data_IF_552474495958
#
_entry.id   IF_552474495958
#
_cell.length_a   1.000
_cell.length_b   1.000
_cell.length_c   1.000
_cell.angle_alpha   90.00
_cell.angle_beta   90.00
_cell.angle_gamma   90.00
#
_symmetry.space_group_name_H-M   'P 1'
#
loop_
_entity.id
_entity.type
_entity.pdbx_description
1 polymer ?
#
# COMPACT_ATOMS: atom_id res chain seq x y z
N UNK A 1 -63.09 -73.16 -27.93
CA UNK A 1 -61.83 -73.24 -26.64
C UNK A 1 -60.59 -72.56 -27.19
N UNK A 2 -61.15 -71.29 -28.14
CA UNK A 2 -59.66 -70.81 -28.84
C UNK A 2 -59.70 -68.96 -28.63
N UNK A 3 -61.00 -68.90 -27.86
CA UNK A 3 -61.86 -67.44 -27.88
C UNK A 3 -61.20 -66.89 -26.25
N UNK A 4 -61.43 -68.16 -25.39
CA UNK A 4 -61.15 -68.07 -23.90
C UNK A 4 -59.94 -67.45 -23.55
N UNK A 5 -58.54 -67.87 -24.61
CA UNK A 5 -57.26 -67.56 -24.16
C UNK A 5 -56.95 -65.77 -24.38
N UNK A 6 -57.63 -65.52 -25.21
CA UNK A 6 -57.29 -64.06 -25.54
C UNK A 6 -57.72 -63.34 -24.35
N UNK A 7 -58.46 -63.16 -23.69
CA UNK A 7 -59.41 -62.39 -22.78
C UNK A 7 -58.19 -62.39 -21.34
N UNK A 8 -57.55 -63.44 -21.34
CA UNK A 8 -56.80 -63.64 -20.04
C UNK A 8 -55.72 -62.91 -20.18
N UNK A 9 -55.12 -62.73 -21.76
CA UNK A 9 -53.76 -61.70 -21.95
C UNK A 9 -53.80 -60.57 -21.82
N UNK A 10 -55.23 -59.60 -22.01
CA UNK A 10 -56.26 -58.46 -21.73
C UNK A 10 -55.75 -57.75 -20.48
N UNK A 11 -56.13 -58.85 -20.00
CA UNK A 11 -56.40 -58.21 -18.32
C UNK A 11 -55.08 -58.67 -17.06
N UNK A 12 -53.91 -59.00 -17.63
CA UNK A 12 -52.69 -59.28 -17.07
C UNK A 12 -52.00 -57.47 -17.41
N UNK A 13 -52.29 -56.97 -18.25
CA UNK A 13 -51.49 -56.06 -18.85
C UNK A 13 -52.04 -55.06 -17.70
N UNK A 14 -52.96 -54.43 -17.12
CA UNK A 14 -53.53 -53.66 -16.33
C UNK A 14 -53.29 -53.91 -14.88
N UNK A 15 -52.65 -54.34 -14.76
CA UNK A 15 -52.07 -54.45 -12.91
C UNK A 15 -51.01 -54.26 -12.67
N UNK A 16 -50.02 -53.45 -13.47
CA UNK A 16 -49.02 -52.43 -13.03
C UNK A 16 -49.39 -52.02 -11.73
N UNK A 17 -49.22 -52.12 -10.78
CA UNK A 17 -49.37 -51.13 -9.21
C UNK A 17 -48.67 -50.15 -9.55
N UNK A 18 -49.47 -48.99 -9.70
CA UNK A 18 -49.11 -47.83 -9.36
C UNK A 18 -48.55 -47.53 -8.01
N UNK A 19 -47.04 -48.09 -8.39
CA UNK A 19 -46.33 -47.63 -7.30
C UNK A 19 -45.97 -46.01 -6.88
N UNK A 20 -47.17 -45.28 -6.28
CA UNK A 20 -47.34 -43.98 -5.74
C UNK A 20 -46.28 -44.27 -4.55
N UNK A 21 -45.36 -44.68 -4.70
CA UNK A 21 -44.41 -44.42 -3.27
C UNK A 21 -43.55 -42.91 -3.47
N UNK A 22 -44.06 -42.05 -2.68
CA UNK A 22 -43.06 -40.88 -3.41
C UNK A 22 -41.43 -41.33 -3.25
N UNK A 23 -40.40 -41.48 -3.98
CA UNK A 23 -39.24 -41.53 -4.27
C UNK A 23 -38.67 -40.94 -3.47
N UNK A 24 -38.40 -41.10 -2.05
CA UNK A 24 -36.85 -40.10 -1.74
C UNK A 24 -35.34 -40.60 -1.89
N UNK A 25 -35.32 -39.63 -2.64
CA UNK A 25 -34.01 -39.22 -3.49
C UNK A 25 -32.77 -39.78 -2.73
N UNK A 26 -32.32 -41.45 -2.82
CA UNK A 26 -31.24 -42.23 -1.94
C UNK A 26 -30.14 -41.62 -2.62
N UNK A 27 -28.72 -41.14 -1.76
CA UNK A 27 -27.59 -41.48 -1.95
C UNK A 27 -26.77 -42.48 -1.51
N UNK A 28 -26.24 -43.32 -2.41
CA UNK A 28 -25.34 -43.85 -1.33
C UNK A 28 -23.77 -43.36 -1.16
N UNK A 29 -23.49 -43.49 -0.24
CA UNK A 29 -22.36 -43.53 0.37
C UNK A 29 -21.81 -44.60 1.54
N UNK A 30 -20.59 -44.90 1.08
CA UNK A 30 -20.00 -45.89 1.80
C UNK A 30 -20.43 -46.96 2.07
N UNK A 31 -21.42 -47.97 1.15
CA UNK A 31 -22.38 -49.03 1.33
C UNK A 31 -23.87 -48.70 2.24
N UNK A 32 -23.82 -47.06 2.41
CA UNK A 32 -24.65 -46.22 3.37
C UNK A 32 -25.93 -45.67 2.50
N UNK A 33 -27.00 -46.16 2.75
CA UNK A 33 -28.02 -45.09 2.09
C UNK A 33 -28.52 -43.90 2.78
N UNK A 34 -28.21 -42.64 2.23
CA UNK A 34 -29.00 -41.10 2.87
C UNK A 34 -29.98 -40.56 2.22
N UNK A 35 -31.29 -41.08 2.92
CA UNK A 35 -32.24 -40.24 2.46
C UNK A 35 -32.90 -38.82 3.22
N UNK A 36 -32.90 -38.37 1.94
CA UNK A 36 -33.90 -37.15 2.73
C UNK A 36 -35.10 -37.39 3.04
N UNK A 37 -35.92 -37.49 4.63
CA UNK A 37 -36.55 -37.37 5.05
C UNK A 37 -38.00 -36.19 5.29
N UNK A 38 -37.39 -35.09 4.54
CA UNK A 38 -38.89 -34.30 4.22
C UNK A 38 -39.43 -34.18 3.36
N UNK A 39 -40.52 -33.68 3.30
CA UNK A 39 -42.17 -32.90 2.12
C UNK A 39 -41.27 -32.87 0.69
N UNK A 40 -41.22 -33.56 0.22
CA UNK A 40 -40.57 -32.76 -1.23
C UNK A 40 -41.59 -32.41 -2.35
N UNK A 41 -41.82 -30.97 -2.71
CA UNK A 41 -43.07 -30.48 -3.22
C UNK A 41 -42.72 -30.00 -4.43
N UNK A 42 -41.21 -30.26 -5.23
CA UNK A 42 -40.48 -29.57 -6.13
C UNK A 42 -40.98 -28.32 -6.35
N UNK A 43 -40.38 -27.14 -5.14
CA UNK A 43 -40.48 -26.36 -4.98
C UNK A 43 -38.88 -25.61 -5.16
N UNK A 44 -38.58 -24.42 -5.33
CA UNK A 44 -37.02 -24.23 -5.44
C UNK A 44 -36.23 -24.25 -4.42
N UNK A 45 -37.09 -24.00 -2.99
CA UNK A 45 -36.59 -23.91 -1.66
C UNK A 45 -36.52 -25.37 -1.58
N UNK A 46 -37.18 -26.70 -1.68
CA UNK A 46 -36.80 -28.24 -1.22
C UNK A 46 -35.84 -28.55 -1.67
N UNK A 47 -35.60 -28.42 -3.50
CA UNK A 47 -34.56 -28.28 -4.02
C UNK A 47 -32.94 -27.97 -3.51
N UNK A 48 -32.95 -26.58 -2.93
CA UNK A 48 -31.87 -25.80 -2.07
C UNK A 48 -31.76 -26.69 -0.61
N UNK A 49 -32.63 -26.67 0.38
CA UNK A 49 -32.63 -27.28 1.01
C UNK A 49 -31.84 -28.80 1.26
N UNK A 50 -32.78 -29.94 0.33
CA UNK A 50 -31.99 -31.09 0.06
C UNK A 50 -30.30 -30.90 -0.57
N UNK A 51 -30.53 -30.09 -1.47
CA UNK A 51 -29.09 -29.69 -2.21
C UNK A 51 -27.85 -29.87 -0.85
N UNK A 52 -28.65 -28.71 0.14
CA UNK A 52 -27.29 -28.68 1.42
C UNK A 52 -27.02 -29.85 2.11
N UNK A 53 -28.30 -30.49 2.32
CA UNK A 53 -28.35 -31.60 3.25
C UNK A 53 -27.34 -33.12 2.31
N UNK A 54 -27.50 -33.27 1.10
CA UNK A 54 -26.44 -34.23 0.69
C UNK A 54 -25.29 -33.80 0.10
N UNK A 55 -25.07 -32.22 -0.20
CA UNK A 55 -23.58 -31.48 0.11
C UNK A 55 -22.97 -32.07 1.47
N UNK A 56 -23.74 -31.64 2.68
CA UNK A 56 -23.26 -31.94 4.06
C UNK A 56 -22.86 -33.51 4.27
N UNK A 57 -23.26 -33.86 3.61
CA UNK A 57 -23.51 -35.71 3.68
C UNK A 57 -21.94 -35.89 3.04
N UNK A 58 -21.69 -35.05 1.72
CA UNK A 58 -20.99 -35.15 0.74
C UNK A 58 -21.22 -36.30 -0.10
N UNK A 59 -22.82 -36.31 -0.65
CA UNK A 59 -23.45 -36.93 -1.81
C UNK A 59 -23.09 -35.90 -2.75
N UNK A 60 -22.07 -35.65 -3.40
CA UNK A 60 -21.81 -34.38 -4.53
C UNK A 60 -22.38 -34.41 -5.41
N UNK A 61 -23.24 -35.74 -6.20
CA UNK A 61 -23.56 -35.71 -7.26
C UNK A 61 -25.24 -35.18 -7.20
N UNK A 62 -25.75 -35.83 -6.17
CA UNK A 62 -27.14 -35.50 -5.76
C UNK A 62 -27.20 -33.75 -5.43
N UNK A 63 -26.50 -33.68 -4.64
CA UNK A 63 -26.27 -32.03 -4.24
C UNK A 63 -26.05 -31.16 -5.43
N UNK A 64 -25.42 -31.12 -6.05
CA UNK A 64 -25.08 -30.58 -7.68
C UNK A 64 -26.41 -30.84 -8.29
N UNK A 65 -27.30 -31.88 -8.66
CA UNK A 65 -28.64 -31.81 -9.70
C UNK A 65 -29.67 -31.44 -8.76
N UNK A 66 -29.41 -30.93 -7.40
CA UNK A 66 -30.14 -30.01 -6.88
C UNK A 66 -30.28 -28.67 -6.59
N UNK A 67 -29.32 -28.10 -6.60
CA UNK A 67 -28.95 -27.08 -6.54
C UNK A 67 -28.82 -26.28 -8.39
N UNK A 68 -28.68 -27.31 -9.03
CA UNK A 68 -29.13 -26.80 -10.58
C UNK A 68 -30.58 -26.36 -10.66
N UNK A 69 -31.33 -27.39 -10.39
CA UNK A 69 -32.92 -27.43 -9.72
C UNK A 69 -33.16 -26.39 -9.60
N UNK A 70 -32.77 -26.23 -8.02
CA UNK A 70 -33.08 -24.98 -7.50
C UNK A 70 -32.84 -23.53 -8.28
N UNK A 71 -31.87 -23.36 -8.91
CA UNK A 71 -31.10 -22.25 -9.63
C UNK A 71 -32.47 -22.38 -11.18
N UNK A 72 -32.81 -23.32 -11.82
CA UNK A 72 -33.62 -23.67 -12.83
C UNK A 72 -35.33 -23.08 -12.18
N UNK A 73 -35.71 -22.99 -10.89
CA UNK A 73 -37.39 -23.29 -10.74
C UNK A 73 -37.40 -22.02 -10.13
N UNK A 74 -36.36 -21.03 -9.40
CA UNK A 74 -36.40 -19.97 -8.76
C UNK A 74 -36.43 -18.66 -9.81
N UNK A 75 -37.20 -17.72 -9.66
CA UNK A 75 -37.66 -17.39 -11.01
C UNK A 75 -36.26 -16.30 -11.18
N UNK A 76 -35.78 -15.10 -10.12
CA UNK A 76 -34.92 -14.54 -9.75
C UNK A 76 -33.40 -15.03 -10.25
N UNK A 77 -33.34 -16.12 -10.26
CA UNK A 77 -32.05 -16.80 -10.13
C UNK A 77 -30.75 -15.83 -9.47
N UNK A 78 -31.56 -15.03 -8.40
CA UNK A 78 -29.94 -14.97 -7.35
C UNK A 78 -29.96 -15.87 -6.62
N UNK A 79 -28.67 -15.19 -6.02
CA UNK A 79 -28.09 -15.56 -4.35
C UNK A 79 -28.13 -14.23 -3.66
N UNK A 80 -28.54 -14.30 -2.18
CA UNK A 80 -29.40 -13.74 -1.50
C UNK A 80 -29.50 -14.25 -0.13
N UNK A 81 -29.89 -12.89 0.85
CA UNK A 81 -29.97 -12.80 2.04
C UNK A 81 -31.21 -13.24 2.22
N UNK A 82 -32.35 -13.66 2.71
CA UNK A 82 -33.31 -13.44 3.41
C UNK A 82 -34.69 -13.43 2.28
N UNK A 83 -34.30 -15.04 1.04
CA UNK A 83 -35.28 -14.83 0.13
C UNK A 83 -36.35 -15.46 1.13
N UNK A 84 -37.16 -14.59 0.05
CA UNK A 84 -38.88 -15.46 0.70
C UNK A 84 -38.93 -16.53 0.45
N UNK A 85 -39.64 -17.70 1.30
CA UNK A 85 -40.11 -19.36 0.60
C UNK A 85 -41.88 -18.97 0.70
N UNK A 86 -42.25 -19.08 1.54
CA UNK A 86 -43.59 -18.72 1.57
C UNK A 86 -44.44 -18.44 3.04
N UNK A 87 -45.31 -17.74 2.50
CA UNK A 87 -45.62 -16.77 3.65
C UNK A 87 -44.94 -15.74 4.57
N UNK A 88 -44.53 -15.68 5.62
CA UNK A 88 -43.52 -14.90 6.39
C UNK A 88 -42.23 -15.62 6.91
N UNK A 89 -42.07 -16.41 6.05
CA UNK A 89 -41.07 -17.44 6.20
C UNK A 89 -39.69 -16.88 5.20
N UNK A 90 -38.47 -17.04 5.83
CA UNK A 90 -37.21 -16.46 4.55
C UNK A 90 -36.25 -17.91 4.85
N UNK A 91 -35.23 -17.44 3.96
CA UNK A 91 -34.01 -18.69 4.02
C UNK A 91 -32.91 -17.80 3.22
N UNK A 92 -31.74 -17.82 4.12
CA UNK A 92 -30.47 -17.86 3.33
C UNK A 92 -30.28 -18.32 2.34
N UNK A 93 -30.62 -17.92 0.95
CA UNK A 93 -30.49 -18.88 -0.52
C UNK A 93 -29.42 -18.28 -1.01
N UNK A 94 -28.36 -19.27 -1.16
CA UNK A 94 -26.88 -18.97 -2.37
C UNK A 94 -26.71 -20.26 -3.05
N UNK A 95 -27.63 -20.46 -3.65
CA UNK A 95 -27.61 -21.62 -4.78
C UNK A 95 -26.62 -21.99 -5.85
N UNK A 96 -25.89 -20.51 -6.14
CA UNK A 96 -24.63 -20.60 -6.82
C UNK A 96 -23.52 -20.83 -6.45
N UNK A 97 -23.51 -20.39 -5.34
CA UNK A 97 -22.37 -20.44 -4.12
C UNK A 97 -21.75 -22.48 -3.66
N UNK A 98 -22.93 -22.03 -3.27
CA UNK A 98 -23.07 -24.04 -2.60
C UNK A 98 -22.48 -25.15 -4.20
N UNK A 99 -23.54 -24.67 -4.78
CA UNK A 99 -22.82 -25.22 -6.55
C UNK A 99 -21.73 -24.96 -6.68
N UNK A 100 -20.58 -23.94 -6.68
CA UNK A 100 -19.37 -23.83 -7.14
C UNK A 100 -18.60 -24.65 -5.73
N UNK A 101 -18.59 -24.83 -4.57
CA UNK A 101 -18.81 -24.83 -3.38
C UNK A 101 -18.50 -26.43 -3.48
N UNK A 102 -19.81 -27.15 -3.91
CA UNK A 102 -19.56 -28.76 -4.08
C UNK A 102 -18.74 -29.24 -5.14
N UNK A 103 -19.00 -28.51 -6.22
CA UNK A 103 -18.30 -28.92 -7.46
C UNK A 103 -16.75 -29.29 -7.27
N UNK A 104 -16.33 -27.94 -6.46
CA UNK A 104 -14.58 -27.98 -5.92
C UNK A 104 -14.43 -29.13 -5.09
N UNK A 105 -15.45 -29.30 -3.98
CA UNK A 105 -15.29 -29.98 -2.92
C UNK A 105 -14.83 -31.81 -3.80
N UNK A 106 -15.95 -31.82 -4.83
CA UNK A 106 -15.93 -33.07 -5.70
C UNK A 106 -15.10 -33.81 -6.35
N UNK A 107 -14.31 -32.63 -7.11
CA UNK A 107 -13.17 -32.26 -8.02
C UNK A 107 -12.30 -32.09 -7.92
N UNK A 108 -11.57 -31.44 -6.45
CA UNK A 108 -9.77 -31.06 -6.12
C UNK A 108 -9.56 -32.06 -6.15
N UNK A 109 -9.67 -33.48 -5.54
CA UNK A 109 -8.56 -34.36 -5.65
C UNK A 109 -9.18 -35.57 -7.11
N UNK A 110 -9.42 -35.29 -8.09
CA UNK A 110 -10.19 -35.82 -9.32
C UNK A 110 -8.52 -35.94 -9.83
N UNK A 111 -8.55 -36.49 -11.24
CA UNK A 111 -7.54 -36.27 -12.16
C UNK A 111 -7.55 -35.41 -13.49
N UNK A 112 -6.87 -34.85 -13.89
CA UNK A 112 -7.01 -33.59 -14.61
C UNK A 112 -7.87 -34.00 -15.95
N UNK A 113 -7.84 -35.10 -16.24
CA UNK A 113 -8.73 -35.03 -17.71
C UNK A 113 -10.40 -35.25 -17.59
N UNK A 114 -10.95 -35.19 -15.56
CA UNK A 114 -12.05 -35.28 -15.56
C UNK A 114 -12.50 -34.18 -15.18
N UNK A 115 -11.36 -33.43 -14.00
CA UNK A 115 -11.90 -32.57 -13.05
C UNK A 115 -11.67 -31.10 -13.48
N UNK A 116 -10.91 -30.74 -14.76
CA UNK A 116 -10.62 -29.33 -15.24
C UNK A 116 -11.99 -28.77 -15.71
N UNK A 117 -12.82 -28.89 -16.47
CA UNK A 117 -14.57 -28.56 -16.83
C UNK A 117 -14.79 -28.20 -15.80
N UNK A 118 -15.26 -29.14 -14.66
CA UNK A 118 -15.97 -29.12 -13.14
C UNK A 118 -15.41 -28.03 -12.63
N UNK A 119 -14.02 -27.53 -12.37
CA UNK A 119 -13.40 -26.60 -11.73
C UNK A 119 -13.38 -25.41 -11.93
N UNK A 120 -13.80 -24.95 -14.01
CA UNK A 120 -13.70 -23.92 -14.51
C UNK A 120 -15.73 -24.20 -14.70
N UNK A 121 -16.35 -25.03 -13.94
CA UNK A 121 -17.85 -24.35 -14.29
C UNK A 121 -18.20 -24.36 -12.52
N UNK A 122 -17.05 -24.60 -11.57
CA UNK A 122 -17.42 -24.10 -9.97
C UNK A 122 -16.63 -22.60 -9.61
N UNK A 123 -15.72 -22.19 -10.65
CA UNK A 123 -14.82 -20.97 -10.77
C UNK A 123 -16.79 -20.15 -11.40
N UNK A 124 -16.94 -20.04 -12.41
CA UNK A 124 -17.92 -19.62 -12.81
C UNK A 124 -19.30 -19.44 -11.93
N UNK A 125 -19.36 -20.35 -11.33
CA UNK A 125 -20.45 -20.40 -10.42
C UNK A 125 -19.94 -19.35 -8.75
N UNK A 126 -19.25 -19.39 -8.85
CA UNK A 126 -18.57 -18.38 -7.47
C UNK A 126 -18.59 -17.14 -8.16
N UNK A 127 -18.20 -17.27 -8.90
CA UNK A 127 -17.89 -15.62 -10.03
C UNK A 127 -19.41 -14.66 -9.62
N UNK A 128 -20.13 -15.55 -10.21
CA UNK A 128 -21.55 -15.58 -10.67
C UNK A 128 -22.29 -14.66 -8.81
N UNK A 129 -22.18 -16.15 -7.84
CA UNK A 129 -22.68 -15.34 -6.77
C UNK A 129 -22.03 -14.33 -6.21
N UNK A 130 -20.59 -13.90 -6.43
CA UNK A 130 -19.92 -12.82 -6.22
C UNK A 130 -20.42 -11.24 -6.50
N UNK A 131 -20.71 -11.88 -7.49
CA UNK A 131 -21.26 -10.62 -8.46
C UNK A 131 -22.48 -10.02 -8.05
N UNK A 132 -23.50 -11.38 -7.37
CA UNK A 132 -24.84 -11.23 -6.81
C UNK A 132 -25.00 -10.55 -5.84
N UNK A 133 -24.18 -11.24 -4.47
CA UNK A 133 -24.18 -11.19 -3.54
C UNK A 133 -22.68 -11.63 -3.17
N UNK A 134 -22.08 -10.28 -2.41
CA UNK A 134 -20.06 -11.22 -2.26
C UNK A 134 -20.65 -11.55 -1.20
N UNK A 135 -20.01 -12.41 -0.99
CA UNK A 135 -19.40 -13.55 1.06
C UNK A 135 -18.17 -13.71 1.09
N UNK A 136 -17.31 -13.41 2.10
CA UNK A 136 -15.94 -14.34 1.99
C UNK A 136 -15.99 -15.59 1.89
N UNK A 137 -17.09 -16.31 1.94
CA UNK A 137 -17.31 -17.67 1.99
C UNK A 137 -17.10 -17.91 0.41
N UNK A 138 -17.51 -17.43 -0.56
CA UNK A 138 -17.69 -17.54 -1.57
C UNK A 138 -16.35 -17.24 -2.59
N UNK A 139 -15.57 -15.90 -1.84
CA UNK A 139 -14.06 -15.52 -2.70
C UNK A 139 -12.97 -16.47 -2.38
N UNK A 140 -13.58 -16.78 -0.72
CA UNK A 140 -12.29 -18.12 0.20
C UNK A 140 -12.11 -19.09 -1.49
N UNK A 141 -13.38 -19.69 -1.31
CA UNK A 141 -13.74 -20.95 -2.47
C UNK A 141 -13.31 -20.26 -3.99
N UNK A 142 -13.45 -19.47 -4.57
CA UNK A 142 -13.15 -18.99 -5.71
C UNK A 142 -11.64 -19.19 -6.03
N UNK A 143 -10.70 -18.47 -4.99
CA UNK A 143 -9.70 -18.67 -4.68
C UNK A 143 -8.93 -20.05 -4.78
N UNK A 144 -9.13 -21.12 -4.11
CA UNK A 144 -9.32 -22.48 -3.63
C UNK A 144 -9.34 -22.81 -5.23
N UNK A 145 -10.40 -22.89 -5.46
CA UNK A 145 -11.24 -23.22 -7.00
C UNK A 145 -10.12 -23.12 -8.29
N UNK A 146 -9.71 -21.91 -8.07
CA UNK A 146 -8.67 -21.36 -9.50
C UNK A 146 -6.97 -22.07 -9.03
N UNK A 147 -6.98 -21.23 -8.07
CA UNK A 147 -5.28 -22.50 -7.33
C UNK A 147 -5.73 -24.04 -7.94
N UNK A 148 -6.50 -24.59 -7.35
CA UNK A 148 -6.53 -26.38 -7.90
C UNK A 148 -6.41 -26.12 -9.45
N UNK A 149 -7.53 -25.55 -10.02
CA UNK A 149 -7.97 -25.87 -11.41
C UNK A 149 -6.26 -25.33 -12.28
N UNK A 150 -5.66 -24.13 -11.95
CA UNK A 150 -4.18 -24.15 -12.39
C UNK A 150 -3.25 -25.37 -12.70
N UNK A 151 -2.84 -25.30 -11.12
CA UNK A 151 -2.40 -26.59 -10.36
C UNK A 151 -2.45 -27.49 -11.09
N UNK A 152 -3.90 -28.36 -12.14
CA UNK A 152 -4.43 -29.41 -12.90
C UNK A 152 -3.75 -28.54 -14.08
N UNK A 153 -3.94 -27.43 -14.73
CA UNK A 153 -3.98 -27.38 -15.87
C UNK A 153 -2.39 -27.25 -16.28
N UNK A 154 -1.60 -26.86 -15.30
CA UNK A 154 0.08 -26.49 -15.46
C UNK A 154 0.44 -25.00 -16.30
N UNK A 155 -0.74 -24.51 -16.15
CA UNK A 155 -1.17 -22.77 -17.03
C UNK A 155 -0.68 -21.39 -16.59
N UNK A 156 0.04 -21.84 -15.16
CA UNK A 156 0.20 -20.80 -14.87
C UNK A 156 2.33 -20.89 -14.80
N UNK A 157 2.60 -20.33 -15.72
CA UNK A 157 4.18 -20.20 -15.77
C UNK A 157 5.17 -19.20 -15.97
N UNK A 158 4.62 -17.73 -15.63
CA UNK A 158 4.89 -16.53 -15.44
C UNK A 158 5.01 -15.80 -14.02
N UNK A 159 6.10 -15.61 -13.23
CA UNK A 159 5.57 -14.73 -12.03
C UNK A 159 4.62 -13.28 -12.39
N UNK A 160 4.34 -13.04 -11.66
CA UNK A 160 3.41 -11.85 -11.87
C UNK A 160 4.32 -10.82 -11.89
N UNK A 161 4.10 -9.44 -12.45
CA UNK A 161 4.82 -8.48 -12.85
C UNK A 161 3.87 -7.25 -11.60
N UNK A 162 5.11 -5.97 -11.23
CA UNK A 162 4.83 -4.91 -10.52
C UNK A 162 4.86 -3.79 -10.39
N UNK A 163 4.31 -2.64 -10.51
CA UNK A 163 4.72 -1.39 -11.13
C UNK A 163 4.22 -0.61 -10.16
N UNK A 164 5.19 -0.09 -9.91
CA UNK A 164 4.59 1.54 -8.55
C UNK A 164 5.17 2.01 -8.34
N UNK A 165 4.48 3.10 -7.90
CA UNK A 165 5.24 4.83 -7.59
C UNK A 165 5.18 5.02 -6.62
N UNK A 166 6.15 6.37 -5.79
CA UNK A 166 5.76 6.46 -4.53
C UNK A 166 5.35 7.86 -4.44
N UNK A 167 4.58 8.47 -3.80
CA UNK A 167 3.93 10.05 -3.47
C UNK A 167 3.73 10.38 -2.50
N UNK A 168 4.09 11.67 -2.52
CA UNK A 168 3.97 12.16 -0.68
C UNK A 168 2.34 12.40 -0.55
N UNK A 169 2.09 12.15 0.97
CA UNK A 169 0.79 12.89 1.50
C UNK A 169 0.63 13.87 1.22
N UNK A 170 1.07 14.43 1.16
CA UNK A 170 1.15 16.54 0.72
C UNK A 170 0.22 16.75 -0.47
N UNK A 171 1.39 15.96 -1.49
CA UNK A 171 1.16 15.80 -3.00
C UNK A 171 0.99 14.49 -3.32
N UNK A 172 -0.18 14.10 -3.80
CA UNK A 172 -0.48 12.58 -4.09
C UNK A 172 -1.40 12.78 -5.59
N UNK A 173 -0.91 13.80 -6.19
CA UNK A 173 -1.18 13.72 -7.71
C UNK A 173 0.18 13.60 -8.61
N UNK A 174 1.09 13.83 -8.28
CA UNK A 174 2.43 13.47 -8.83
C UNK A 174 3.40 12.78 -7.81
N UNK A 175 3.99 11.32 -8.27
CA UNK A 175 5.16 10.91 -7.88
C UNK A 175 6.18 11.44 -7.77
N UNK A 176 7.06 10.92 -6.38
CA UNK A 176 8.18 11.97 -5.70
C UNK A 176 9.12 11.53 -6.71
N UNK A 177 9.82 13.01 -7.99
CA UNK A 177 10.69 12.78 -8.82
C UNK A 177 12.28 13.06 -8.07
N UNK A 178 13.00 12.50 -8.52
CA UNK A 178 14.26 12.28 -7.73
C UNK A 178 14.63 13.49 -7.05
N UNK A 179 14.92 13.53 -5.74
CA UNK A 179 15.05 14.54 -4.96
C UNK A 179 14.72 13.96 -3.50
N UNK A 180 15.43 14.96 -2.29
CA UNK A 180 14.96 14.03 -0.99
C UNK A 180 13.50 14.96 -0.71
N UNK A 181 12.76 14.46 0.25
CA UNK A 181 11.51 14.75 1.13
C UNK A 181 11.46 14.47 1.99
N UNK A 182 10.80 15.29 3.07
CA UNK A 182 10.43 15.78 4.43
C UNK A 182 9.53 14.98 5.07
N UNK A 183 8.74 14.13 4.33
CA UNK A 183 7.72 13.43 4.85
C UNK A 183 7.96 12.22 6.25
N UNK A 184 6.94 12.09 6.72
CA UNK A 184 7.14 11.12 8.02
C UNK A 184 6.13 9.81 7.19
N UNK A 185 6.15 9.59 6.17
CA UNK A 185 5.44 8.76 5.56
C UNK A 185 5.62 8.86 3.96
N UNK A 186 5.25 7.40 3.31
CA UNK A 186 5.30 7.44 1.86
C UNK A 186 4.04 6.71 1.21
N UNK A 187 3.50 7.62 0.02
CA UNK A 187 1.84 6.29 0.01
C UNK A 187 2.78 5.56 -1.75
N UNK A 188 2.65 4.52 -1.56
CA UNK A 188 2.74 3.33 -2.42
C UNK A 188 1.47 3.46 -3.33
N UNK A 189 1.85 3.80 -4.62
CA UNK A 189 0.65 3.43 -5.28
C UNK A 189 1.21 2.18 -6.35
N UNK A 190 0.49 1.18 -6.88
CA UNK A 190 0.83 0.24 -8.06
C UNK A 190 -0.25 -0.70 -8.90
N UNK A 191 0.22 -0.86 -9.74
CA UNK A 191 -0.65 -2.34 -10.51
C UNK A 191 0.34 -3.56 -10.70
N UNK A 192 -0.61 -4.55 -9.39
CA UNK A 192 0.23 -5.74 -10.41
C UNK A 192 -0.52 -6.57 -11.19
N UNK A 193 0.26 -7.53 -11.96
CA UNK A 193 -0.47 -8.24 -12.88
C UNK A 193 0.06 -9.62 -13.17
N UNK A 194 -0.94 -10.64 -13.49
CA UNK A 194 -0.17 -11.75 -13.64
C UNK A 194 -1.02 -12.22 -15.02
N UNK A 195 -0.63 -13.18 -16.03
CA UNK A 195 -1.38 -14.30 -16.96
C UNK A 195 -2.50 -15.17 -16.35
N UNK A 196 -2.60 -15.25 -15.30
CA UNK A 196 -3.21 -16.13 -14.64
C UNK A 196 -3.58 -15.15 -13.16
N UNK A 197 -3.20 -15.15 -11.87
CA UNK A 197 -3.78 -14.32 -10.83
C UNK A 197 -2.84 -13.93 -10.08
N UNK A 198 -2.90 -12.89 -9.65
CA UNK A 198 -1.93 -12.19 -8.31
C UNK A 198 -3.10 -12.86 -7.18
N UNK A 199 -2.24 -13.01 -5.86
CA UNK A 199 -2.82 -13.08 -5.04
C UNK A 199 -2.49 -12.24 -3.70
N UNK A 200 -0.99 -12.29 -3.54
CA UNK A 200 -0.51 -11.65 -2.43
C UNK A 200 0.35 -10.01 -3.16
N UNK A 201 0.54 -9.71 -2.54
CA UNK A 201 1.35 -7.99 -2.65
C UNK A 201 1.73 -7.75 -1.14
N UNK A 202 3.16 -7.61 -0.75
CA UNK A 202 3.35 -7.43 0.16
C UNK A 202 4.46 -6.05 -0.10
N UNK A 203 4.33 -5.36 1.20
CA UNK A 203 5.26 -3.77 1.28
C UNK A 203 6.06 -3.96 2.13
N UNK A 204 7.26 -3.90 2.44
CA UNK A 204 8.79 -4.05 2.81
C UNK A 204 9.47 -2.74 2.84
N UNK A 205 9.73 -2.12 3.85
CA UNK A 205 10.65 -0.32 4.42
C UNK A 205 12.26 -1.27 4.34
N UNK A 206 13.30 -1.01 3.92
CA UNK A 206 14.25 -1.21 4.55
C UNK A 206 14.08 -2.90 5.21
N UNK A 207 14.52 -2.62 6.43
CA UNK A 207 14.78 -4.13 7.51
C UNK A 207 13.57 -4.32 7.91
N UNK A 208 12.53 -4.02 7.82
CA UNK A 208 11.17 -3.81 8.70
C UNK A 208 10.40 -5.22 8.25
N UNK A 209 9.79 -5.53 8.88
CA UNK A 209 8.74 -7.04 8.40
C UNK A 209 7.54 -6.43 7.27
N UNK A 210 7.50 -7.24 6.20
CA UNK A 210 6.37 -7.12 5.43
C UNK A 210 5.36 -7.13 5.79
N UNK A 211 4.95 -6.17 5.56
CA UNK A 211 3.35 -5.54 5.47
C UNK A 211 2.37 -5.99 3.95
N UNK A 212 1.39 -6.81 4.64
CA UNK A 212 1.13 -7.24 3.44
C UNK A 212 -0.68 -6.08 2.99
N UNK A 213 -0.62 -6.13 1.55
CA UNK A 213 -1.77 -5.50 1.12
C UNK A 213 -3.18 -6.37 1.42
N UNK A 214 -4.19 -5.94 1.64
CA UNK A 214 -5.77 -6.80 1.37
C UNK A 214 -6.07 -7.02 0.43
N UNK A 215 -5.90 -8.07 0.13
CA UNK A 215 -6.71 -8.27 -1.34
C UNK A 215 -8.02 -9.17 -0.82
N UNK A 216 -9.10 -8.88 -1.57
CA UNK A 216 -10.44 -9.56 -1.05
C UNK A 216 -10.64 -10.94 -1.90
N UNK A 217 -10.33 -11.17 -3.35
CA UNK A 217 -10.39 -12.09 -4.03
C UNK A 217 -8.93 -11.76 -5.40
N UNK A 218 -8.55 -12.87 -5.43
CA UNK A 218 -7.45 -12.97 -6.52
C UNK A 218 -8.00 -12.41 -8.02
N UNK A 219 -7.20 -11.80 -8.75
CA UNK A 219 -7.24 -11.17 -9.58
C UNK A 219 -6.35 -11.48 -11.00
N UNK A 220 -6.38 -10.76 -12.22
CA UNK A 220 -5.58 -10.71 -13.19
C UNK A 220 -4.43 -9.63 -13.11
N UNK A 221 -5.28 -8.63 -12.51
CA UNK A 221 -4.47 -7.23 -12.04
C UNK A 221 -5.43 -6.69 -11.16
N UNK A 222 -4.26 -6.35 -10.14
CA UNK A 222 -4.91 -5.42 -8.40
C UNK A 222 -3.96 -4.37 -8.84
N UNK A 223 -4.88 -3.73 -8.41
CA UNK A 223 -4.50 -1.83 -7.91
C UNK A 223 -4.02 -1.74 -6.58
N UNK A 224 -3.13 -1.42 -5.66
CA UNK A 224 -2.85 -1.62 -4.50
C UNK A 224 -2.20 0.13 -4.43
N UNK A 225 -2.76 0.16 -2.77
CA UNK A 225 -2.38 2.02 -2.35
C UNK A 225 -2.03 1.32 -0.95
N UNK A 226 -1.37 1.66 -0.36
CA UNK A 226 -0.25 2.01 1.23
C UNK A 226 0.06 3.09 1.37
N UNK A 227 0.10 3.47 2.58
CA UNK A 227 1.05 4.43 3.45
C UNK A 227 1.93 3.52 4.27
N UNK A 228 2.85 3.67 3.74
CA UNK A 228 4.77 3.28 4.66
C UNK A 228 4.89 4.65 5.69
N UNK A 229 5.56 4.32 6.81
CA UNK A 229 6.69 4.82 7.36
C UNK A 229 7.52 4.95 6.96
N UNK A 230 8.71 6.44 6.85
CA UNK A 230 9.84 6.04 6.53
C UNK A 230 11.02 6.59 7.88
N UNK A 231 12.20 7.09 7.85
CA UNK A 231 12.66 7.27 8.51
C UNK A 231 13.68 8.46 7.93
N UNK A 232 14.58 9.42 8.27
CA UNK A 232 15.43 10.06 7.60
C UNK A 232 16.58 9.48 6.93
N UNK A 233 17.04 9.74 6.74
CA UNK A 233 18.23 8.98 5.12
C UNK A 233 17.70 8.21 4.10
N UNK A 234 18.14 7.04 3.48
CA UNK A 234 17.65 6.57 2.55
C UNK A 234 16.83 5.17 2.92
N UNK A 235 15.88 5.45 2.47
CA UNK A 235 14.73 4.25 2.49
C UNK A 235 15.01 3.14 1.04
N UNK A 236 15.04 2.39 1.59
CA UNK A 236 14.65 0.96 0.12
C UNK A 236 12.99 0.81 0.53
N UNK A 237 12.38 0.73 -0.09
CA UNK A 237 11.12 0.38 -0.64
C UNK A 237 10.72 -0.84 -1.47
N UNK A 238 10.47 -2.18 -0.94
CA UNK A 238 10.66 -3.08 -1.67
C UNK A 238 8.87 -3.95 -2.08
N UNK A 239 8.74 -4.07 -2.75
CA UNK A 239 7.18 -4.43 -3.35
C UNK A 239 7.40 -5.63 -4.19
N UNK A 240 6.53 -6.86 -3.60
CA UNK A 240 6.87 -8.20 -3.31
C UNK A 240 5.12 -8.42 -4.10
N UNK A 241 5.16 -8.86 -5.13
CA UNK A 241 4.08 -9.27 -5.49
C UNK A 241 3.83 -10.88 -6.33
N UNK A 242 3.05 -11.86 -5.62
CA UNK A 242 3.33 -13.31 -5.96
C UNK A 242 1.45 -13.54 -6.46
N UNK A 243 1.70 -14.86 -7.25
CA UNK A 243 0.53 -15.59 -8.15
C UNK A 243 0.09 -16.21 -7.00
N UNK A 244 -1.77 -16.91 -7.50
CA UNK A 244 -2.20 -17.48 -6.75
C UNK A 244 -1.77 -19.04 -6.19
N UNK A 245 -1.16 -19.46 -7.01
CA UNK A 245 -0.53 -21.21 -6.77
C UNK A 245 0.80 -21.06 -6.04
N UNK A 246 1.48 -20.03 -5.56
CA UNK A 246 2.14 -19.76 -4.09
C UNK A 246 3.79 -20.24 -4.81
N UNK A 247 4.94 -19.87 -4.37
CA UNK A 247 5.78 -20.57 -4.46
C UNK A 247 7.46 -19.89 -4.40
N UNK A 248 8.80 -20.26 -4.03
CA UNK A 248 9.84 -18.85 -4.46
C UNK A 248 9.75 -18.43 -5.66
N UNK A 249 9.48 -19.60 -6.76
CA UNK A 249 9.26 -18.77 -8.33
C UNK A 249 8.46 -18.04 -8.70
N UNK A 250 6.74 -18.15 -8.06
CA UNK A 250 5.80 -17.45 -8.23
C UNK A 250 5.81 -16.01 -8.05
N UNK A 251 6.87 -15.30 -7.54
CA UNK A 251 6.81 -13.91 -6.80
C UNK A 251 7.76 -13.11 -7.89
N UNK A 252 7.66 -11.89 -7.67
CA UNK A 252 8.22 -11.10 -8.56
C UNK A 252 8.40 -9.80 -7.38
N UNK A 253 9.38 -9.38 -7.30
CA UNK A 253 10.26 -8.02 -6.57
C UNK A 253 10.77 -7.00 -7.44
N UNK A 254 10.20 -5.75 -6.90
CA UNK A 254 10.58 -4.36 -7.13
C UNK A 254 10.46 -3.54 -6.06
N UNK A 255 11.96 -2.78 -6.44
CA UNK A 255 12.80 -1.77 -4.96
C UNK A 255 12.31 -0.43 -5.89
N UNK A 256 12.51 0.46 -5.06
CA UNK A 256 12.38 1.76 -5.06
C UNK A 256 13.24 2.54 -3.92
N UNK A 257 14.10 3.61 -4.03
CA UNK A 257 14.76 4.45 -3.04
C UNK A 257 14.11 5.79 -2.71
N UNK A 258 14.13 6.44 -1.84
CA UNK A 258 13.51 7.35 -1.35
C UNK A 258 14.04 7.71 -0.34
N UNK A 259 14.85 9.46 -0.60
CA UNK A 259 15.58 9.77 0.56
C UNK A 259 15.34 10.73 1.47
N UNK A 260 15.11 11.02 2.50
CA UNK A 260 14.28 11.78 3.32
C UNK A 260 14.92 12.64 4.43
N UNK A 261 14.92 13.97 4.17
CA UNK A 261 15.80 14.81 4.89
C UNK A 261 15.04 16.02 6.01
N UNK A 262 15.02 15.98 7.36
CA UNK A 262 14.06 16.73 7.66
C UNK A 262 14.90 17.97 8.74
N UNK A 263 16.00 18.20 8.29
CA UNK A 263 16.68 19.07 8.76
C UNK A 263 16.30 20.52 8.39
N UNK A 264 16.07 21.54 8.84
CA UNK A 264 16.21 22.57 8.40
C UNK A 264 17.39 23.52 8.23
N UNK A 265 17.51 24.16 7.07
CA UNK A 265 18.45 24.91 6.61
C UNK A 265 18.98 26.32 8.01
N UNK A 266 20.71 25.56 8.27
CA UNK A 266 21.01 26.98 9.03
C UNK A 266 21.17 28.05 9.27
N UNK A 267 21.20 29.09 9.38
CA UNK A 267 21.03 30.18 9.40
C UNK A 267 22.17 30.86 9.77
N UNK A 268 23.03 31.73 10.00
CA UNK A 268 24.33 32.24 10.50
C UNK A 268 24.20 33.79 9.62
N UNK A 269 25.08 34.46 10.66
CA UNK A 269 25.89 35.24 10.17
C UNK A 269 27.35 35.84 10.62
N UNK A 270 28.01 36.69 9.66
CA UNK A 270 29.58 36.85 10.17
C UNK A 270 29.86 38.36 10.50
N UNK A 271 30.57 38.36 11.17
CA UNK A 271 31.12 40.04 12.02
C UNK A 271 31.77 40.71 11.28
N UNK A 272 32.13 40.61 9.80
CA UNK A 272 33.54 41.27 9.27
C UNK A 272 32.08 42.07 8.35
N UNK A 273 31.35 41.98 7.52
CA UNK A 273 30.44 42.51 6.34
C UNK A 273 28.79 42.36 6.48
N UNK A 274 28.30 41.81 7.91
CA UNK A 274 26.93 41.56 7.42
C UNK A 274 26.24 40.53 6.29
N UNK A 275 27.31 39.26 6.40
CA UNK A 275 26.92 38.22 5.58
C UNK A 275 26.60 37.41 6.30
N UNK A 276 25.02 37.35 5.32
CA UNK A 276 24.12 36.19 5.88
C UNK A 276 24.11 34.64 5.02
N UNK A 277 24.28 34.16 5.42
CA UNK A 277 24.29 32.26 4.94
C UNK A 277 23.37 31.28 5.64
N UNK A 278 23.27 30.69 4.34
CA UNK A 278 22.39 29.36 4.88
C UNK A 278 22.92 28.66 4.27
N UNK A 279 23.13 27.46 4.91
CA UNK A 279 23.83 26.05 4.59
C UNK A 279 22.97 24.77 4.99
N UNK A 280 22.62 23.99 3.74
CA UNK A 280 21.86 22.68 4.48
C UNK A 280 22.69 21.77 3.15
N UNK A 281 22.99 20.84 3.76
CA UNK A 281 23.70 19.16 2.88
C UNK A 281 22.69 19.08 1.83
N UNK A 282 21.31 19.24 1.99
CA UNK A 282 20.39 18.98 0.68
C UNK A 282 20.57 19.67 -0.68
N UNK A 283 21.00 21.32 0.16
CA UNK A 283 21.12 22.51 -0.75
C UNK A 283 19.56 23.31 -0.65
N UNK A 284 20.23 24.66 -0.92
CA UNK A 284 18.79 25.44 -0.91
C UNK A 284 17.97 25.64 -2.34
N UNK A 285 16.76 25.81 -1.57
CA UNK A 285 15.46 25.88 -3.37
C UNK A 285 15.42 27.22 -2.77
N UNK A 286 15.14 27.67 -1.99
CA UNK A 286 14.72 29.55 -2.11
C UNK A 286 15.44 29.96 -0.11
N UNK A 287 15.91 31.47 -0.45
CA UNK A 287 16.15 32.01 0.52
C UNK A 287 15.29 33.63 0.09
N UNK A 288 14.81 34.12 1.46
CA UNK A 288 14.19 35.29 1.05
C UNK A 288 14.59 35.98 2.73
N UNK A 289 14.78 37.58 2.16
CA UNK A 289 15.62 38.43 2.88
C UNK A 289 14.38 39.70 3.02
N UNK A 290 14.05 39.56 4.29
CA UNK A 290 13.12 40.63 4.34
C UNK A 290 11.64 40.29 3.66
N UNK A 291 11.25 39.19 3.48
CA UNK A 291 10.72 38.70 2.31
C UNK A 291 10.72 38.97 1.07
N UNK A 292 11.66 39.53 0.89
CA UNK A 292 11.96 39.62 -0.76
C UNK A 292 12.94 38.12 -0.93
N UNK A 293 12.54 37.63 -2.75
CA UNK A 293 13.31 36.61 -3.13
C UNK A 293 14.89 36.67 -2.84
N UNK A 294 15.91 36.19 -2.76
CA UNK A 294 16.92 36.02 -3.35
C UNK A 294 17.09 35.44 -4.73
N UNK A 295 18.15 35.31 -5.28
CA UNK A 295 18.65 34.74 -6.23
C UNK A 295 19.63 33.85 -6.43
N UNK A 296 20.03 32.64 -5.92
CA UNK A 296 20.55 32.07 -5.06
C UNK A 296 21.99 31.25 -5.76
N UNK A 297 21.73 31.17 -7.23
CA UNK A 297 22.63 30.84 -8.42
C UNK A 297 23.51 31.89 -8.53
N UNK A 298 23.60 33.21 -9.03
CA UNK A 298 24.16 34.36 -9.24
C UNK A 298 24.88 34.71 -7.82
N UNK A 299 24.28 34.26 -6.44
CA UNK A 299 25.19 34.92 -5.11
C UNK A 299 26.08 33.97 -4.84
N UNK A 300 26.05 32.28 -5.28
CA UNK A 300 26.53 31.35 -5.22
C UNK A 300 27.93 32.02 -5.84
N UNK A 301 27.77 31.72 -7.35
CA UNK A 301 29.25 31.92 -7.83
C UNK A 301 30.06 33.08 -7.39
N UNK A 302 29.52 34.19 -7.18
CA UNK A 302 30.08 35.56 -6.86
C UNK A 302 30.53 35.39 -5.69
N UNK A 303 30.20 34.09 -4.42
CA UNK A 303 31.42 34.47 -2.97
C UNK A 303 31.57 32.70 -3.04
N UNK A 304 32.40 31.69 -4.07
CA UNK A 304 32.42 30.57 -4.04
C UNK A 304 33.64 30.38 -2.80
N UNK A 305 34.94 31.40 -2.85
CA UNK A 305 36.21 31.82 -2.53
C UNK A 305 35.84 32.13 -0.61
N UNK A 306 34.79 32.93 -0.34
CA UNK A 306 34.79 33.37 1.01
C UNK A 306 33.83 31.83 2.06
N UNK A 307 33.66 30.21 1.43
CA UNK A 307 32.79 29.55 2.17
C UNK A 307 34.23 28.66 3.21
N UNK A 308 33.60 28.58 4.47
CA UNK A 308 34.41 28.06 5.46
C UNK A 308 34.50 26.60 5.06
N UNK A 309 33.03 25.85 4.68
CA UNK A 309 33.55 24.25 4.07
C UNK A 309 31.93 23.99 3.22
N UNK A 310 32.05 23.58 1.86
CA UNK A 310 30.88 23.25 0.80
C UNK A 310 30.19 22.22 1.55
N UNK A 311 28.63 22.05 1.10
CA UNK A 311 28.25 22.92 0.45
C UNK A 311 27.53 23.79 1.07
N UNK A 312 28.19 25.05 0.74
CA UNK A 312 27.76 26.93 1.38
C UNK A 312 26.58 27.46 0.16
N UNK A 313 25.72 27.92 0.63
CA UNK A 313 25.42 28.66 0.08
C UNK A 313 25.16 30.39 0.52
N UNK A 314 26.65 30.81 0.18
CA UNK A 314 26.57 32.11 0.99
C UNK A 314 25.92 33.33 0.22
N UNK A 315 24.91 33.72 1.00
CA UNK A 315 23.83 34.66 0.00
C UNK A 315 24.30 36.41 0.64
N UNK A 316 25.01 37.12 0.02
CA UNK A 316 25.65 38.38 0.25
C UNK A 316 24.50 39.56 1.01
N UNK A 317 25.34 40.37 1.68
CA UNK A 317 24.80 42.08 1.69
C UNK A 317 23.51 42.25 1.95
N UNK A 318 22.77 42.74 2.58
CA UNK A 318 21.33 43.35 2.81
C UNK A 318 21.71 44.89 2.47
N UNK A 319 20.58 45.10 1.44
CA UNK A 319 20.96 46.33 0.39
C UNK A 319 20.46 47.58 1.22
N UNK A 320 21.30 48.93 0.84
CA UNK A 320 20.94 49.99 1.45
C UNK A 320 19.34 50.23 1.95
N UNK A 321 18.48 50.05 1.49
CA UNK A 321 17.18 49.84 2.02
C UNK A 321 16.97 49.25 3.35
N UNK A 322 17.72 47.97 3.19
CA UNK A 322 17.68 47.29 4.80
C UNK A 322 18.60 47.62 5.75
N UNK A 323 19.46 48.17 5.44
CA UNK A 323 20.03 48.90 6.84
C UNK A 323 19.48 49.99 7.47
N UNK A 324 18.39 50.29 6.96
CA UNK A 324 17.03 51.65 7.77
C UNK A 324 16.19 50.80 8.83
N UNK A 325 16.44 49.08 8.19
CA UNK A 325 15.56 48.59 9.52
C UNK A 325 16.82 47.83 10.75
N UNK A 326 16.12 47.90 12.12
CA UNK A 326 17.03 47.32 13.57
C UNK A 326 17.43 46.36 12.74
N UNK A 327 16.74 45.05 12.17
CA UNK A 327 16.29 43.54 12.00
C UNK A 327 16.39 42.87 10.93
N UNK A 328 16.82 42.31 10.56
CA UNK A 328 16.71 41.55 8.73
C UNK A 328 15.89 40.07 9.23
N UNK A 329 15.19 39.94 8.76
CA UNK A 329 13.80 38.74 8.80
C UNK A 329 14.37 37.49 7.99
N UNK A 330 15.48 36.84 8.59
CA UNK A 330 15.53 35.22 7.03
C UNK A 330 15.35 34.45 6.94
N UNK A 331 14.76 33.98 5.48
CA UNK A 331 13.92 32.64 5.78
C UNK A 331 14.63 32.21 4.68
N UNK A 332 15.22 30.80 5.01
CA UNK A 332 15.46 29.96 3.86
C UNK A 332 15.05 28.37 3.96
N UNK A 333 14.83 27.83 2.60
CA UNK A 333 13.84 26.16 2.56
C UNK A 333 14.88 25.73 1.73
N UNK A 334 15.03 24.53 2.00
CA UNK A 334 16.11 23.40 1.31
C UNK A 334 14.88 22.92 -0.11
N UNK A 335 16.12 21.58 -0.11
CA UNK A 335 15.29 20.72 -1.40
C UNK A 335 14.50 19.93 -1.28
N UNK A 336 14.27 19.35 -0.31
CA UNK A 336 13.23 19.01 0.59
C UNK A 336 12.05 19.54 1.27
N UNK A 337 12.09 20.89 1.33
CA UNK A 337 11.19 21.44 1.76
C UNK A 337 11.09 21.98 3.03
N UNK A 338 11.94 21.67 3.85
CA UNK A 338 12.46 22.36 5.26
C UNK A 338 12.43 23.82 5.38
N UNK A 339 11.80 24.37 6.09
CA UNK A 339 12.13 25.86 6.09
C UNK A 339 12.37 26.21 7.29
N UNK A 340 13.71 26.95 7.52
CA UNK A 340 14.08 27.86 8.84
C UNK A 340 13.76 29.47 8.26
N UNK A 341 13.18 30.12 9.55
CA UNK A 341 13.26 31.64 9.88
C UNK A 341 14.28 31.86 10.61
N UNK A 342 15.11 33.06 10.72
CA UNK A 342 15.92 33.54 11.52
C UNK A 342 15.73 35.19 11.47
N UNK A 343 15.75 35.97 12.82
CA UNK A 343 15.65 37.31 13.17
C UNK A 343 17.40 37.72 13.55
N UNK A 344 17.92 39.17 12.17
CA UNK A 344 19.04 38.93 12.75
C UNK A 344 18.95 40.28 13.02
N UNK A 345 19.80 40.97 14.26
CA UNK A 345 19.96 42.54 14.88
C UNK A 345 21.00 42.62 14.10
N UNK A 346 20.45 44.03 13.32
CA UNK A 346 21.77 44.77 12.33
C UNK A 346 22.53 45.77 13.69
N UNK A 347 22.09 46.40 14.80
CA UNK A 347 22.03 47.18 15.25
C UNK A 347 23.33 46.52 16.50
N UNK A 348 22.98 45.37 17.04
CA UNK A 348 23.64 44.77 17.59
C UNK A 348 25.46 44.21 17.05
N UNK A 349 24.73 44.11 15.62
CA UNK A 349 26.60 43.53 15.01
C UNK A 349 26.90 44.98 14.33
N UNK A 350 26.56 45.78 14.32
CA UNK A 350 27.22 47.48 14.05
C UNK A 350 28.04 47.96 15.55
N UNK A 351 26.97 47.74 16.52
CA UNK A 351 27.68 48.33 17.99
C UNK A 351 28.77 47.73 18.34
N UNK A 352 28.87 45.99 18.33
CA UNK A 352 29.77 45.69 18.41
C UNK A 352 31.16 45.48 17.76
N UNK A 353 30.80 45.39 16.14
CA UNK A 353 31.81 46.69 15.10
C UNK A 353 32.21 47.83 15.85
N UNK A 354 31.91 49.13 16.11
CA UNK A 354 32.17 50.08 16.52
C UNK A 354 32.95 49.80 17.63
N UNK A 355 32.26 48.81 18.88
CA UNK A 355 33.16 48.58 20.14
C UNK A 355 34.76 47.64 20.23
N UNK A 356 34.48 47.10 19.15
CA UNK A 356 36.23 46.45 18.51
C UNK A 356 36.77 47.16 17.64
N UNK A 357 36.52 48.18 16.81
CA UNK A 357 37.30 49.14 15.90
C UNK A 357 37.43 50.20 16.96
N UNK A 358 36.94 50.73 18.44
CA UNK A 358 37.78 51.02 19.47
C UNK A 358 38.05 50.73 20.12
N UNK A 359 38.05 49.50 20.43
CA UNK A 359 38.81 48.73 21.03
C UNK A 359 40.66 48.84 20.23
N UNK A 360 40.54 48.34 19.21
CA UNK A 360 41.62 48.87 17.85
C UNK A 360 42.01 50.05 18.02
N UNK A 361 41.59 50.78 18.02
CA UNK A 361 42.04 52.46 17.62
C UNK A 361 42.89 52.71 19.57
N UNK A 362 42.14 52.84 20.35
CA UNK A 362 42.74 52.12 21.94
C UNK A 362 44.16 51.52 22.00
N UNK A 363 43.78 50.33 21.12
CA UNK A 363 45.36 49.76 21.08
C UNK A 363 46.32 49.94 20.28
N UNK A 364 46.11 51.40 19.57
CA UNK A 364 46.66 51.59 18.61
C UNK A 364 47.87 52.81 18.74
N UNK A 365 47.73 53.02 19.65
CA UNK A 365 48.75 54.45 20.18
C UNK A 365 50.37 53.84 21.10
N UNK A 366 51.30 53.73 20.26
CA UNK A 366 52.48 53.64 20.38
C UNK A 366 53.70 52.66 20.06
N UNK A 367 54.91 52.87 19.41
CA UNK A 367 56.05 54.47 19.25
C UNK A 367 56.84 54.04 18.06
N UNK A 368 56.62 54.90 17.30
CA UNK A 368 58.00 55.18 16.22
C UNK A 368 58.87 55.71 17.72
N UNK A 369 60.23 54.94 17.47
CA UNK A 369 61.49 55.30 18.13
C UNK A 369 62.45 54.42 17.38
N UNK A 370 63.51 55.03 16.69
CA UNK A 370 64.66 54.54 15.82
C UNK A 370 65.34 53.63 17.17
N UNK A 371 66.17 52.97 16.29
CA UNK A 371 67.60 52.36 16.30
C UNK A 371 68.41 51.19 16.86
N UNK A 372 68.65 50.17 16.58
CA UNK A 372 70.28 49.43 17.14
C UNK A 372 69.76 48.28 17.96
N UNK A 373 70.40 47.08 17.11
CA UNK A 373 70.83 46.32 17.59
C UNK A 373 70.75 45.14 18.59
N UNK A 374 70.38 43.77 18.01
CA UNK A 374 70.72 42.83 18.50
C UNK A 374 69.77 41.99 19.22
N UNK A 375 69.39 40.03 19.18
CA UNK A 375 68.88 39.53 19.35
C UNK A 375 67.49 38.94 19.59
N UNK A 376 67.44 37.48 18.45
CA UNK A 376 66.40 37.07 19.19
C UNK A 376 66.24 35.93 20.07
N UNK A 377 65.23 34.88 20.85
CA UNK A 377 64.06 35.08 20.97
C UNK A 377 63.39 34.78 21.97
N UNK A 378 62.12 34.44 22.41
CA UNK A 378 61.83 33.29 22.56
C UNK A 378 59.82 33.56 23.63
N UNK A 379 58.60 33.26 23.18
CA UNK A 379 57.21 32.45 23.21
C UNK A 379 56.52 33.12 24.50
N UNK A 380 55.53 33.11 24.04
CA UNK A 380 54.11 33.51 24.80
C UNK A 380 53.89 32.53 24.97
N UNK A 381 52.83 32.30 26.72
CA UNK A 381 51.74 32.16 26.71
C UNK A 381 50.72 32.62 27.90
N UNK A 382 49.87 33.79 27.69
CA UNK A 382 48.57 34.05 28.50
C UNK A 382 47.72 33.48 27.79
N UNK A 383 46.53 33.16 28.50
CA UNK A 383 44.99 32.79 28.38
C UNK A 383 44.21 34.04 28.40
N UNK A 384 43.24 33.72 27.45
CA UNK A 384 41.77 34.55 27.35
C UNK A 384 40.88 33.85 26.38
N UNK A 385 39.64 33.45 28.05
CA UNK A 385 38.19 33.13 27.90
C UNK A 385 37.63 33.36 26.06
N UNK A 386 36.42 32.33 26.17
CA UNK A 386 35.09 32.32 24.87
C UNK A 386 34.30 32.62 25.95
N UNK A 387 33.51 33.55 25.56
CA UNK A 387 31.93 33.58 26.20
C UNK A 387 31.20 33.38 25.65
N UNK A 388 30.32 32.41 26.36
CA UNK A 388 28.55 31.22 26.35
C UNK A 388 27.54 32.61 26.15
N UNK A 389 27.07 31.94 24.69
CA UNK A 389 25.80 32.55 24.44
C UNK A 389 24.62 31.80 25.05
N UNK A 390 23.71 32.62 25.77
CA UNK A 390 22.72 31.60 26.60
C UNK A 390 21.36 31.48 25.58
N UNK A 391 20.58 30.62 25.43
CA UNK A 391 19.54 29.92 24.50
C UNK A 391 18.09 29.92 25.78
N UNK A 392 17.13 31.02 25.17
CA UNK A 392 16.22 31.41 25.76
C UNK A 392 15.09 30.30 25.03
N UNK A 393 14.72 29.08 26.22
CA UNK A 393 13.25 28.50 25.55
C UNK A 393 12.16 29.17 25.48
N UNK A 394 11.33 29.76 24.64
CA UNK A 394 10.17 30.13 25.54
C UNK A 394 8.85 28.59 25.37
N UNK A 395 8.07 28.17 26.29
CA UNK A 395 7.23 27.62 25.89
C UNK A 395 6.13 27.74 25.33
N UNK A 396 5.35 27.27 24.00
CA UNK A 396 4.08 27.08 23.32
C UNK A 396 3.07 26.68 24.50
N UNK A 397 1.66 27.82 24.10
CA UNK A 397 0.47 27.77 24.69
C UNK A 397 -0.34 26.59 23.35
#
# INVERSE_FOLDING_TARGET
>A
MKTLKKLAFILAVLCLPYQCAAYSPICEKDSRQIEYAEIFNHRWWNYYDRAIFFGNKGCFEEAIKDFEAAIREESEKEDQWMARIYGIDFMDYFPRRELGIVRYLKYKDVKPDVAIDELKNAENSLMKSINMTPTHRAKDYLDQTRRVRLQKEGTDTVPPTVNFEVYSPEDDDSPIDKGPVNDFSVIIKGIANSDQFVRHITVKVNKDKPIPIEIDVSAKEIKFETEIPVSPGKNTIEVVASDLIGGPDGSKKEIEVVEVEREAPIIGSNDKILDIYALDDSGLKSLKINGRDVNIEDRRNRLADKCPSPPCNIVEYAGPEDREKPYLDVMATDNAGNTRTARIDIYAMIKDRVDLLNLRAENGVSQMILSDGSGLPADSDFMGEKPFIEIENQPTE
#
